data_IF_876582067672
#
_entry.id   IF_876582067672
#
_cell.length_a   1.000
_cell.length_b   1.000
_cell.length_c   1.000
_cell.angle_alpha   90.00
_cell.angle_beta   90.00
_cell.angle_gamma   90.00
#
_symmetry.space_group_name_H-M   'P 1'
#
loop_
_entity.id
_entity.type
_entity.pdbx_description
1 polymer ?
#
# COMPACT_ATOMS: atom_id res chain seq x y z
N UNK A 1 -5.65 2.38 11.34
CA UNK A 1 -4.64 1.55 12.25
C UNK A 1 -3.12 2.27 11.99
N UNK A 2 -2.37 2.20 12.82
CA UNK A 2 -1.27 3.07 12.36
C UNK A 2 -0.08 1.50 12.32
N UNK A 3 -0.01 1.54 11.00
CA UNK A 3 0.82 0.40 11.05
C UNK A 3 2.81 0.61 10.89
N UNK A 4 3.56 0.25 11.82
CA UNK A 4 5.02 0.30 11.30
C UNK A 4 5.80 0.03 10.21
N UNK A 5 6.40 0.37 9.16
CA UNK A 5 6.41 -0.49 8.21
C UNK A 5 8.84 0.07 8.08
N UNK A 6 9.02 -0.88 8.09
CA UNK A 6 10.81 -0.88 8.27
C UNK A 6 10.98 -0.46 6.81
N UNK A 7 12.23 0.53 6.51
CA UNK A 7 12.43 0.79 5.00
C UNK A 7 13.81 0.01 5.15
N UNK A 8 14.30 -0.32 3.80
CA UNK A 8 15.34 -1.06 3.60
C UNK A 8 16.98 0.19 4.25
N UNK A 9 16.65 1.20 4.56
CA UNK A 9 17.86 1.97 5.15
C UNK A 9 17.65 1.65 6.71
N UNK A 10 16.64 0.72 7.00
CA UNK A 10 16.92 0.70 8.75
C UNK A 10 15.62 1.09 9.34
N UNK A 11 15.14 2.01 8.67
CA UNK A 11 13.91 3.54 9.44
C UNK A 11 13.08 3.22 9.62
N UNK A 12 12.39 3.53 10.64
CA UNK A 12 10.92 2.88 11.02
C UNK A 12 10.05 3.67 10.36
N UNK A 13 9.08 3.94 9.99
CA UNK A 13 7.79 4.99 9.06
C UNK A 13 6.64 4.40 9.80
N UNK A 14 5.93 5.00 10.59
CA UNK A 14 5.06 5.12 10.95
C UNK A 14 3.65 5.66 9.73
N UNK A 15 2.43 4.53 9.25
CA UNK A 15 1.99 5.04 8.22
C UNK A 15 0.38 4.35 8.78
N UNK A 16 -0.99 4.88 8.32
CA UNK A 16 -1.96 4.51 8.10
C UNK A 16 -2.27 3.82 7.09
N UNK A 17 -2.68 2.72 7.25
CA UNK A 17 -3.58 1.90 6.19
C UNK A 17 -4.52 1.77 5.59
N UNK A 18 -5.62 1.86 5.31
CA UNK A 18 -6.90 1.87 4.84
C UNK A 18 -7.55 1.04 3.65
N UNK A 19 -8.39 0.38 3.56
CA UNK A 19 -8.74 0.23 2.73
C UNK A 19 -9.86 0.68 1.96
N UNK A 20 -9.87 1.38 0.48
CA UNK A 20 -10.98 2.46 -0.07
C UNK A 20 -11.10 1.51 -1.28
N UNK A 21 -12.38 2.44 -2.17
CA UNK A 21 -12.69 2.40 -3.63
C UNK A 21 -12.13 3.59 -4.37
N UNK A 22 -11.75 3.92 -5.31
CA UNK A 22 -11.49 4.96 -6.23
C UNK A 22 -11.73 5.16 -7.48
N UNK A 23 -12.78 5.73 -8.01
CA UNK A 23 -13.32 5.80 -9.34
C UNK A 23 -14.10 3.41 -9.36
N UNK A 24 -14.50 3.13 -8.45
CA UNK A 24 -14.80 1.32 -8.64
C UNK A 24 -13.35 0.85 -8.65
N UNK A 25 -12.07 1.05 -8.34
CA UNK A 25 -11.21 0.24 -8.49
C UNK A 25 -10.90 0.27 -6.81
N UNK A 26 -10.53 -1.21 -6.39
CA UNK A 26 -10.18 -1.31 -4.89
C UNK A 26 -8.73 -0.79 -5.09
N UNK A 27 -8.69 -0.08 -3.76
CA UNK A 27 -7.20 0.61 -3.64
C UNK A 27 -6.93 0.68 -2.24
N UNK A 28 -5.69 0.83 -1.59
CA UNK A 28 -5.41 1.10 -0.45
C UNK A 28 -4.71 2.29 0.15
N UNK A 29 -5.22 3.46 0.95
CA UNK A 29 -4.96 4.67 1.50
C UNK A 29 -3.85 4.13 2.22
N UNK A 30 -2.39 4.85 1.94
CA UNK A 30 -1.84 5.23 2.72
C UNK A 30 -1.20 6.32 2.93
N UNK A 31 -1.18 6.60 4.58
CA UNK A 31 -1.00 8.17 5.36
C UNK A 31 -0.06 8.29 6.11
N UNK A 32 0.38 9.30 5.68
CA UNK A 32 2.32 9.07 6.50
C UNK A 32 1.47 9.89 7.74
N UNK A 33 2.50 9.97 8.43
CA UNK A 33 2.33 11.30 9.72
C UNK A 33 2.80 12.81 9.28
N UNK A 34 3.60 12.61 8.24
CA UNK A 34 3.58 14.42 7.57
C UNK A 34 2.68 14.73 6.93
N UNK A 35 1.33 14.24 7.14
CA UNK A 35 0.00 14.60 6.20
C UNK A 35 0.10 14.05 4.91
N UNK A 36 0.84 13.16 3.98
CA UNK A 36 1.38 12.87 2.84
C UNK A 36 0.36 11.83 2.89
N UNK A 37 -0.50 11.12 1.63
CA UNK A 37 -1.15 10.37 0.92
C UNK A 37 -0.54 9.88 -0.55
N UNK A 38 -0.34 8.32 -0.28
CA UNK A 38 -0.02 7.45 -1.36
C UNK A 38 -1.87 6.58 -1.59
N UNK A 39 -2.19 6.32 -2.99
CA UNK A 39 -3.12 5.26 -3.20
C UNK A 39 -2.23 4.37 -3.68
N UNK A 40 -2.20 3.24 -3.10
CA UNK A 40 -1.78 2.13 -3.39
C UNK A 40 -2.68 0.87 -4.94
N UNK A 41 -2.25 0.60 -5.60
CA UNK A 41 -3.28 -0.42 -6.01
C UNK A 41 -2.52 -1.84 -6.73
N UNK A 42 -2.99 -3.07 -6.68
CA UNK A 42 -2.47 -4.07 -7.26
C UNK A 42 -2.51 -4.11 -8.33
N UNK A 43 -1.42 -4.68 -9.50
CA UNK A 43 -1.93 -4.91 -10.72
C UNK A 43 -1.20 -6.38 -11.26
N UNK A 44 -1.83 -7.36 -11.54
CA UNK A 44 -0.70 -8.71 -11.42
C UNK A 44 -0.65 -9.14 -10.09
N UNK A 45 0.71 -9.25 -9.99
CA UNK A 45 1.98 -9.39 -9.04
C UNK A 45 2.76 -8.18 -8.13
N UNK A 46 2.12 -7.02 -8.96
CA UNK A 46 2.65 -5.80 -8.82
C UNK A 46 2.03 -4.61 -7.77
N UNK A 47 3.08 -4.01 -7.54
CA UNK A 47 2.02 -2.57 -6.75
C UNK A 47 2.61 -1.35 -7.42
N UNK A 48 1.07 -0.70 -7.27
CA UNK A 48 1.64 0.73 -8.39
C UNK A 48 0.60 1.69 -7.42
N UNK A 49 1.33 3.01 -7.37
CA UNK A 49 0.90 4.41 -6.80
C UNK A 49 -0.10 5.08 -7.95
N UNK A 50 -0.94 5.35 -7.69
CA UNK A 50 -2.32 6.14 -8.20
C UNK A 50 -1.72 7.74 -7.43
N UNK A 51 -1.85 8.91 -8.43
CA UNK A 51 -2.05 10.25 -8.43
C UNK A 51 -0.18 10.91 -8.12
N UNK A 52 0.31 10.44 -7.09
CA UNK A 52 1.49 10.81 -7.20
C UNK A 52 2.74 9.71 -7.20
N UNK A 53 3.83 10.42 -7.46
CA UNK A 53 4.60 9.44 -7.41
C UNK A 53 6.00 10.12 -6.78
N UNK A 54 5.64 10.03 -5.23
CA UNK A 54 6.78 10.87 -4.18
C UNK A 54 7.16 9.55 -3.42
N UNK A 55 6.42 7.90 -4.05
CA UNK A 55 6.88 6.68 -2.90
C UNK A 55 8.15 6.33 -4.28
N UNK A 56 9.24 5.80 -3.66
CA UNK A 56 10.58 5.21 -4.97
C UNK A 56 9.46 3.65 -4.92
N UNK A 57 10.01 3.11 -5.92
CA UNK A 57 9.68 1.91 -5.73
C UNK A 57 10.13 0.86 -4.68
N UNK A 58 10.54 1.09 -4.12
CA UNK A 58 11.54 0.01 -2.91
C UNK A 58 10.22 0.01 -2.02
N UNK A 59 9.98 1.37 -1.68
CA UNK A 59 8.75 2.01 -0.74
C UNK A 59 7.43 1.32 -0.98
N UNK A 60 7.23 1.75 -2.31
CA UNK A 60 5.69 0.81 -2.94
C UNK A 60 5.58 -0.68 -2.64
N UNK A 61 7.12 -1.32 -2.88
CA UNK A 61 7.22 -2.77 -2.73
C UNK A 61 7.51 -3.09 -1.63
N UNK A 62 7.55 -2.38 -0.25
CA UNK A 62 7.74 -3.13 0.98
C UNK A 62 6.50 -2.69 1.59
N UNK A 63 5.50 -1.69 1.02
CA UNK A 63 3.65 -1.20 1.82
C UNK A 63 3.66 -2.52 1.01
N UNK A 64 3.64 -2.46 -0.39
CA UNK A 64 2.39 -3.98 -0.71
C UNK A 64 2.59 -5.39 -0.38
N UNK A 65 3.98 -5.99 -0.25
CA UNK A 65 4.37 -6.66 0.74
C UNK A 65 3.70 -7.00 2.31
N UNK A 66 3.52 -5.81 2.70
CA UNK A 66 3.34 -5.46 4.13
C UNK A 66 1.76 -5.61 4.46
N UNK A 67 0.72 -5.44 3.06
CA UNK A 67 -0.59 -5.31 2.39
C UNK A 67 -0.71 -6.71 2.32
N UNK A 68 -0.29 -7.22 1.50
CA UNK A 68 -0.14 -8.73 1.15
C UNK A 68 -0.18 -9.53 2.29
N UNK A 69 0.51 -9.56 3.51
CA UNK A 69 0.65 -10.19 4.31
C UNK A 69 -0.34 -10.11 5.21
N UNK A 70 -1.21 -8.70 5.47
CA UNK A 70 -2.19 -8.37 6.01
C UNK A 70 -3.66 -8.63 5.17
N UNK A 71 -3.75 -8.79 4.07
CA UNK A 71 -4.49 -9.12 2.98
C UNK A 71 -4.65 -10.62 2.88
N UNK A 72 -3.50 -11.16 3.19
CA UNK A 72 -3.32 -12.72 2.86
C UNK A 72 -4.09 -13.70 3.81
N UNK A 73 -4.85 -12.71 4.88
CA UNK A 73 -6.35 -13.85 5.56
C UNK A 73 -7.47 -14.03 4.39
N UNK A 74 -7.47 -12.74 3.21
CA UNK A 74 -7.91 -13.60 1.92
C UNK A 74 -8.05 -12.53 1.26
N UNK A 75 -7.16 -12.87 -0.29
CA UNK A 75 -7.96 -12.04 -1.49
C UNK A 75 -8.63 -12.86 -2.32
N UNK A 76 -10.25 -12.76 -2.67
CA UNK A 76 -10.42 -13.27 -3.59
C UNK A 76 -10.02 -13.95 -5.06
N UNK A 77 -9.54 -14.79 -4.98
CA UNK A 77 -9.18 -15.30 -6.36
C UNK A 77 -10.17 -14.87 -7.13
N UNK A 78 -10.12 -13.59 -8.14
CA UNK A 78 -11.03 -13.51 -9.30
C UNK A 78 -10.40 -14.89 -10.24
N UNK A 79 -11.59 -15.86 -10.37
CA UNK A 79 -11.68 -16.82 -11.43
C UNK A 79 -12.73 -16.07 -12.44
N UNK A 80 -12.33 -15.70 -14.05
CA UNK A 80 -13.44 -15.52 -14.77
C UNK A 80 -12.47 -14.88 -15.57
#
# INVERSE_FOLDING_TARGET
>A
MIHKIRLKDGSVQPVQIMRTTFKKLKVWLVQFMDGKQAMLYKFGNEWLQRIEDFLDASLIRTIGNYIDSIAGKNPPKLKG
#
